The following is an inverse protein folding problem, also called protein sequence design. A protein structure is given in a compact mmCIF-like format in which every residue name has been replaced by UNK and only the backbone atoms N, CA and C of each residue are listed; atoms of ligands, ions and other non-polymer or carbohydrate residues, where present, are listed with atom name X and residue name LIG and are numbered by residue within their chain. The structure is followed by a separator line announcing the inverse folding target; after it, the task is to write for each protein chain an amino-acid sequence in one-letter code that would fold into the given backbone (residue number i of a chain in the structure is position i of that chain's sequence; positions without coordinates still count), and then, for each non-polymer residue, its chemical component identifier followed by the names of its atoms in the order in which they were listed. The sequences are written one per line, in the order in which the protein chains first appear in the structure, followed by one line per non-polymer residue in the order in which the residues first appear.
data_IF_985967668160
#
_entry.id   IF_985967668160
#
_cell.length_a   1.000
_cell.length_b   1.000
_cell.length_c   1.000
_cell.angle_alpha   90.00
_cell.angle_beta   90.00
_cell.angle_gamma   90.00
#
_symmetry.space_group_name_H-M   'P 1'
#
loop_
_entity.id
_entity.type
_entity.pdbx_description
1 polymer ?
#
# COMPACT_ATOMS: atom_id res chain seq x y z
N UNK A 1 -17.83 10.33 -54.62
CA UNK A 1 -17.85 11.02 -53.39
C UNK A 1 -18.23 9.88 -52.35
N UNK A 2 -18.73 9.12 -52.26
CA UNK A 2 -19.02 8.23 -50.52
C UNK A 2 -17.77 7.96 -50.53
N UNK A 3 -16.44 8.05 -50.60
CA UNK A 3 -15.14 7.68 -49.48
C UNK A 3 -15.08 8.43 -48.49
N UNK A 4 -14.93 10.04 -48.79
CA UNK A 4 -15.10 10.75 -48.01
C UNK A 4 -15.78 10.70 -47.14
N UNK A 5 -17.01 10.38 -47.18
CA UNK A 5 -18.08 10.18 -46.04
C UNK A 5 -17.75 9.64 -45.02
N UNK A 6 -17.50 7.92 -45.75
CA UNK A 6 -17.08 6.94 -44.86
C UNK A 6 -15.83 7.35 -43.99
N UNK A 7 -14.74 8.11 -44.37
CA UNK A 7 -13.86 7.90 -43.48
C UNK A 7 -14.05 8.93 -42.06
N UNK A 8 -14.96 10.09 -43.01
CA UNK A 8 -15.26 10.79 -41.73
C UNK A 8 -16.45 10.27 -40.43
N UNK A 9 -17.18 9.76 -40.62
CA UNK A 9 -18.02 8.92 -39.76
C UNK A 9 -17.60 7.86 -39.15
N UNK A 10 -16.23 7.13 -39.49
CA UNK A 10 -15.27 6.20 -38.76
C UNK A 10 -14.63 6.98 -37.78
N UNK A 11 -14.18 8.13 -38.15
CA UNK A 11 -13.37 9.01 -37.15
C UNK A 11 -14.60 9.54 -35.83
N UNK A 12 -15.78 9.93 -36.39
CA UNK A 12 -16.78 10.24 -34.94
C UNK A 12 -17.02 8.94 -34.32
N UNK A 13 -16.90 7.97 -34.67
CA UNK A 13 -17.43 6.83 -33.99
C UNK A 13 -16.28 6.36 -32.80
N UNK A 14 -15.25 6.78 -33.27
CA UNK A 14 -13.61 6.18 -32.62
C UNK A 14 -13.50 7.04 -31.67
N UNK A 15 -13.96 8.56 -31.25
CA UNK A 15 -13.54 9.56 -30.43
C UNK A 15 -14.94 9.23 -29.55
N UNK A 16 -16.29 8.43 -29.90
CA UNK A 16 -17.30 8.39 -28.72
C UNK A 16 -16.84 6.94 -27.72
N UNK A 17 -15.67 5.89 -28.07
CA UNK A 17 -15.84 4.96 -27.12
C UNK A 17 -14.67 5.79 -26.13
N UNK A 18 -13.48 7.10 -26.33
CA UNK A 18 -12.76 6.87 -25.22
C UNK A 18 -13.93 7.77 -24.07
N UNK A 19 -14.21 6.81 -23.32
CA UNK A 19 -15.23 6.64 -22.00
C UNK A 19 -13.99 7.03 -20.90
N UNK A 20 -14.28 7.97 -20.65
CA UNK A 20 -14.10 9.07 -19.32
C UNK A 20 -13.89 8.26 -18.21
N UNK A 21 -12.59 7.71 -18.10
CA UNK A 21 -13.05 7.02 -16.30
C UNK A 21 -13.11 7.72 -15.35
N UNK A 22 -13.84 8.08 -14.65
CA UNK A 22 -13.97 8.97 -13.50
C UNK A 22 -12.68 8.31 -12.25
N UNK A 23 -12.09 8.60 -12.69
CA UNK A 23 -10.54 8.57 -11.39
C UNK A 23 -11.12 9.50 -10.55
N UNK A 24 -11.94 8.65 -9.50
CA UNK A 24 -12.27 9.23 -8.30
C UNK A 24 -11.10 10.00 -7.48
N UNK A 25 -11.59 10.59 -6.78
CA UNK A 25 -10.31 11.38 -6.35
C UNK A 25 -9.17 10.59 -4.90
N UNK A 26 -8.17 10.69 -5.04
CA UNK A 26 -7.54 9.48 -4.19
C UNK A 26 -7.71 10.04 -2.54
N UNK A 27 -7.78 9.14 -2.15
CA UNK A 27 -7.84 8.94 -0.85
C UNK A 27 -6.70 8.55 -0.14
N UNK A 28 -6.34 8.66 1.27
CA UNK A 28 -5.39 7.93 1.87
C UNK A 28 -6.26 6.93 2.84
N UNK A 29 -5.23 5.73 2.37
CA UNK A 29 -5.27 5.05 3.67
C UNK A 29 -4.08 4.57 4.57
N UNK A 30 -4.88 4.06 5.83
CA UNK A 30 -3.59 3.68 6.74
C UNK A 30 -3.72 2.17 6.59
N UNK A 31 -2.47 1.68 6.83
CA UNK A 31 -2.15 0.23 7.07
C UNK A 31 -1.15 -0.72 7.75
N UNK A 32 -1.40 -1.75 8.26
CA UNK A 32 -0.10 -2.41 9.17
C UNK A 32 0.49 -3.43 7.96
N UNK A 33 2.09 -3.83 7.89
CA UNK A 33 2.36 -4.83 7.55
C UNK A 33 2.45 -5.87 8.79
N UNK A 34 2.64 -7.42 8.25
CA UNK A 34 2.41 -8.12 9.41
C UNK A 34 3.26 -9.10 8.84
N UNK A 35 3.81 -10.18 9.63
CA UNK A 35 4.51 -11.36 9.55
C UNK A 35 3.37 -12.20 8.54
N UNK A 36 3.88 -12.80 7.15
CA UNK A 36 2.78 -13.83 6.60
C UNK A 36 1.67 -14.64 7.76
N UNK A 37 0.31 -14.41 7.44
CA UNK A 37 -0.41 -15.76 8.44
C UNK A 37 -0.67 -15.07 9.46
N UNK A 38 -0.22 -14.40 10.40
CA UNK A 38 0.04 -13.94 11.75
C UNK A 38 -0.60 -12.05 11.87
N UNK A 39 -0.67 -11.56 12.87
CA UNK A 39 -0.91 -10.22 13.37
C UNK A 39 0.11 -9.80 13.81
N UNK A 40 1.56 -9.97 14.12
CA UNK A 40 3.02 -9.52 14.43
C UNK A 40 3.18 -8.95 12.91
N UNK A 41 4.11 -7.40 13.55
CA UNK A 41 4.44 -6.76 12.96
C UNK A 41 5.54 -7.57 12.27
N UNK A 42 5.58 -7.30 10.92
CA UNK A 42 6.46 -7.41 9.81
C UNK A 42 8.08 -6.72 10.14
N UNK A 43 9.46 -7.00 9.72
CA UNK A 43 10.38 -6.11 9.73
C UNK A 43 10.37 -5.38 8.09
N UNK A 44 9.33 -5.53 7.35
CA UNK A 44 9.16 -5.06 6.11
C UNK A 44 8.59 -3.80 6.68
N UNK A 45 7.73 -3.52 8.04
CA UNK A 45 6.93 -2.34 8.29
C UNK A 45 7.67 -1.11 7.85
N UNK A 46 9.37 -1.02 8.10
CA UNK A 46 9.83 0.27 8.29
C UNK A 46 9.99 0.60 7.07
N UNK A 47 9.93 -0.20 5.98
CA UNK A 47 10.59 0.31 4.70
C UNK A 47 9.34 0.29 3.58
N UNK A 48 8.32 0.44 4.34
CA UNK A 48 6.73 0.48 3.67
C UNK A 48 5.62 2.06 4.15
N UNK A 49 6.13 2.80 2.92
CA UNK A 49 5.76 4.87 3.23
C UNK A 49 4.02 4.23 3.56
N UNK A 50 3.74 4.94 4.22
CA UNK A 50 2.39 5.44 4.64
C UNK A 50 2.28 6.92 4.49
N UNK A 51 0.72 7.19 4.16
CA UNK A 51 -0.56 6.28 3.95
C UNK A 51 -0.01 5.49 2.67
N UNK A 52 -1.05 4.91 2.17
CA UNK A 52 -0.99 4.32 1.02
C UNK A 52 -2.29 5.80 0.15
N UNK A 53 -2.29 5.05 -0.85
CA UNK A 53 -3.54 5.93 -1.84
C UNK A 53 -4.45 4.90 -2.65
N UNK A 54 -5.70 5.23 -2.47
CA UNK A 54 -6.80 4.57 -2.83
C UNK A 54 -7.47 5.34 -3.88
N UNK A 55 -7.58 4.94 -5.14
CA UNK A 55 -8.63 5.88 -6.25
C UNK A 55 -9.68 4.24 -6.44
N UNK A 56 -10.58 4.67 -6.64
CA UNK A 56 -11.61 3.91 -7.27
C UNK A 56 -12.11 4.13 -8.60
N UNK A 57 -11.75 2.59 -9.43
CA UNK A 57 -11.77 2.54 -11.13
C UNK A 57 -12.66 1.57 -11.13
N UNK A 58 -13.38 1.13 -11.68
CA UNK A 58 -14.34 0.45 -12.97
C UNK A 58 -14.71 -0.55 -11.45
N UNK A 59 -15.44 -0.47 -10.34
CA UNK A 59 -16.14 -0.76 -9.42
C UNK A 59 -15.11 -1.46 -8.67
N UNK A 60 -13.60 -1.28 -8.28
CA UNK A 60 -12.59 -1.77 -7.36
C UNK A 60 -11.89 -0.70 -6.61
N UNK A 61 -10.85 -0.99 -6.02
CA UNK A 61 -9.84 0.25 -5.22
C UNK A 61 -8.61 -0.43 -6.39
N UNK A 62 -8.05 0.92 -6.41
CA UNK A 62 -6.63 0.81 -7.26
C UNK A 62 -6.19 1.34 -5.93
N UNK A 63 -5.13 0.27 -5.42
CA UNK A 63 -4.30 0.73 -4.20
C UNK A 63 -2.75 1.01 -4.67
N UNK A 64 -2.02 2.71 -4.61
CA UNK A 64 -0.82 2.64 -4.44
C UNK A 64 0.07 2.63 -3.42
N UNK A 65 0.84 1.76 -3.59
CA UNK A 65 2.36 1.35 -2.23
C UNK A 65 3.19 2.05 -2.59
N UNK A 66 4.00 2.80 -1.37
CA UNK A 66 5.91 2.70 -2.00
C UNK A 66 6.83 2.28 -0.95
N UNK A 67 7.18 1.53 -1.10
CA UNK A 67 9.12 0.61 -0.32
C UNK A 67 9.77 2.05 -0.58
N UNK A 68 10.33 2.38 0.32
CA UNK A 68 11.50 3.61 1.04
C UNK A 68 12.66 2.41 1.56
N UNK A 69 13.66 2.76 0.64
CA UNK A 69 15.03 2.20 0.93
C UNK A 69 15.97 2.92 0.93
N UNK A 70 16.90 2.78 1.76
CA UNK A 70 18.33 4.05 1.88
C UNK A 70 18.92 3.94 0.63
N UNK A 71 19.94 4.52 -0.33
CA UNK A 71 20.67 4.62 -1.35
C UNK A 71 21.79 3.54 -0.92
N UNK A 72 22.40 3.52 0.14
CA UNK A 72 23.50 3.00 0.54
C UNK A 72 23.45 1.42 0.43
N UNK A 73 22.30 0.43 0.16
CA UNK A 73 21.98 -0.77 0.09
C UNK A 73 22.39 -1.47 -0.74
N UNK A 74 21.63 -1.06 -1.95
CA UNK A 74 21.64 -1.43 -3.33
C UNK A 74 20.16 -0.65 -4.10
N UNK A 75 20.69 -0.37 -5.18
CA UNK A 75 19.43 -0.28 -6.18
C UNK A 75 17.98 -1.09 -5.98
N UNK A 76 16.95 -0.60 -5.63
CA UNK A 76 15.76 -1.46 -5.43
C UNK A 76 15.93 -2.60 -5.22
N UNK A 77 16.71 -2.60 -3.43
CA UNK A 77 17.28 -3.80 -2.78
C UNK A 77 15.46 -4.70 -2.55
N UNK A 78 14.65 -4.72 -2.47
CA UNK A 78 13.40 -5.24 -2.49
C UNK A 78 12.59 -5.12 -3.31
N UNK A 79 12.30 -6.17 -4.51
CA UNK A 79 11.16 -6.41 -5.22
C UNK A 79 10.20 -7.27 -5.18
N UNK A 80 8.47 -6.81 -5.13
CA UNK A 80 7.47 -7.25 -5.09
C UNK A 80 6.92 -8.38 -6.42
N UNK A 81 6.88 -9.84 -5.74
CA UNK A 81 6.87 -10.56 -7.06
C UNK A 81 5.34 -10.44 -6.95
N UNK A 82 4.92 -10.84 -5.87
CA UNK A 82 2.68 -10.89 -5.57
C UNK A 82 2.33 -9.63 -5.04
N UNK A 83 1.06 -9.43 -5.22
CA UNK A 83 0.32 -8.59 -4.12
C UNK A 83 -1.17 -9.34 -4.73
N UNK A 84 -1.97 -9.66 -3.69
CA UNK A 84 -3.39 -10.28 -3.49
C UNK A 84 -3.60 -11.14 -4.68
N UNK A 85 -2.55 -12.06 -4.98
CA UNK A 85 -2.05 -13.01 -5.92
C UNK A 85 -1.75 -12.49 -7.35
N UNK A 86 -2.16 -11.32 -7.66
CA UNK A 86 -2.02 -10.73 -8.56
C UNK A 86 -0.25 -10.19 -9.09
N UNK A 87 0.18 -10.09 -10.13
CA UNK A 87 1.36 -9.20 -10.20
C UNK A 87 0.94 -7.99 -9.91
N UNK A 88 2.24 -6.48 -9.54
CA UNK A 88 2.44 -5.42 -9.17
C UNK A 88 1.84 -4.47 -9.99
N UNK A 89 1.21 -3.84 -10.60
CA UNK A 89 0.75 -2.51 -11.76
C UNK A 89 1.30 -1.62 -11.40
N UNK A 90 1.52 -0.64 -12.30
CA UNK A 90 2.34 0.95 -12.53
C UNK A 90 3.35 1.20 -11.88
N UNK A 91 4.27 -0.20 -12.05
CA UNK A 91 5.38 -0.10 -11.25
C UNK A 91 6.31 0.71 -11.40
N UNK A 92 6.78 1.97 -10.91
CA UNK A 92 7.46 3.36 -10.80
C UNK A 92 8.42 3.04 -9.57
N UNK A 93 9.68 3.49 -9.96
CA UNK A 93 10.96 3.25 -9.87
C UNK A 93 11.81 5.08 -9.62
N UNK A 94 11.77 5.63 -8.43
CA UNK A 94 12.49 7.01 -8.37
C UNK A 94 12.82 6.79 -7.58
N UNK A 95 14.49 8.08 -7.48
CA UNK A 95 15.18 8.15 -6.37
C UNK A 95 15.11 9.66 -5.69
N UNK A 96 14.98 10.13 -4.43
CA UNK A 96 14.81 11.38 -3.87
C UNK A 96 15.25 11.18 -2.30
N UNK A 97 15.98 12.03 -1.62
CA UNK A 97 16.01 12.18 -0.43
C UNK A 97 16.76 11.68 -0.04
N UNK A 98 17.94 10.65 -0.72
CA UNK A 98 18.67 9.60 -0.06
C UNK A 98 17.89 8.38 0.07
N UNK A 99 16.74 8.31 -0.34
CA UNK A 99 16.24 6.82 -0.62
C UNK A 99 15.70 6.66 -2.56
N UNK A 100 15.97 5.29 -2.25
CA UNK A 100 15.24 4.62 -3.64
C UNK A 100 13.89 4.25 -3.10
N UNK A 101 12.53 4.82 -4.24
CA UNK A 101 11.18 4.39 -4.08
C UNK A 101 10.62 3.40 -5.28
N UNK A 102 10.16 2.58 -4.81
CA UNK A 102 9.74 1.99 -5.28
C UNK A 102 8.19 1.57 -5.43
N UNK A 103 7.16 2.54 -5.64
CA UNK A 103 5.46 2.49 -6.22
C UNK A 103 5.26 1.46 -6.84
N UNK A 104 4.24 0.91 -6.79
CA UNK A 104 3.71 0.02 -7.46
C UNK A 104 1.99 0.23 -6.95
N UNK A 105 0.98 -0.70 -7.98
CA UNK A 105 -0.40 -0.67 -7.42
C UNK A 105 -1.46 -1.84 -7.37
N UNK A 106 -1.97 -1.97 -7.24
CA UNK A 106 -3.01 -3.37 -7.05
C UNK A 106 -4.40 -3.35 -7.06
N UNK A 107 -5.04 -4.23 -7.83
CA UNK A 107 -6.71 -3.85 -7.76
C UNK A 107 -7.44 -4.57 -7.56
N UNK A 108 -8.53 -4.34 -6.09
CA UNK A 108 -8.90 -5.38 -5.56
C UNK A 108 -10.64 -5.40 -5.33
N UNK A 109 -11.72 -5.89 -5.13
CA UNK A 109 -12.52 -5.70 -4.52
C UNK A 109 -12.77 -5.23 -3.04
N UNK A 110 -11.96 -5.77 -2.33
CA UNK A 110 -12.49 -5.78 -1.01
C UNK A 110 -10.70 -5.22 -0.31
N UNK A 111 -10.95 -4.54 0.75
CA UNK A 111 -9.79 -4.42 1.59
C UNK A 111 -9.99 -4.57 2.87
N UNK A 112 -11.27 -5.19 3.40
CA UNK A 112 -11.37 -5.60 4.80
C UNK A 112 -10.80 -6.62 5.35
N UNK A 113 -10.24 -7.95 4.21
CA UNK A 113 -9.66 -8.98 4.00
C UNK A 113 -8.11 -8.86 5.07
N UNK A 114 -7.48 -9.47 4.57
CA UNK A 114 -5.80 -9.60 4.70
C UNK A 114 -5.07 -9.54 3.55
N UNK A 115 -4.93 -8.56 2.72
CA UNK A 115 -3.92 -8.65 1.60
C UNK A 115 -3.08 -9.39 1.46
N UNK A 116 -2.42 -10.18 0.74
CA UNK A 116 -1.07 -11.14 1.13
C UNK A 116 -0.37 -10.69 -0.19
N UNK A 117 1.45 -11.03 0.36
CA UNK A 117 2.35 -10.43 -1.01
C UNK A 117 3.38 -10.89 -0.92
N UNK A 118 3.86 -11.42 -2.29
CA UNK A 118 5.43 -12.28 -2.12
C UNK A 118 6.01 -11.42 -2.46
N UNK A 119 7.32 -10.77 -1.81
CA UNK A 119 8.53 -10.04 -1.61
C UNK A 119 10.19 -10.83 -2.30
N UNK A 120 10.78 -10.73 -3.08
CA UNK A 120 12.51 -10.50 -2.88
C UNK A 120 12.97 -10.08 -2.35
N UNK A 121 13.70 -10.22 -1.54
CA UNK A 121 14.95 -9.26 -1.15
C UNK A 121 16.55 -9.65 -1.65
N UNK A 122 17.66 -8.52 -1.95
CA UNK A 122 18.75 -8.89 -2.58
C UNK A 122 19.39 -7.44 -1.67
N UNK A 123 20.07 -7.24 -0.83
CA UNK A 123 21.46 -6.47 -0.05
C UNK A 123 22.24 -6.98 -0.95
N UNK A 124 23.70 -7.00 -1.62
CA UNK A 124 24.41 -7.59 -1.82
C UNK A 124 25.89 -7.87 -0.41
N UNK A 125 26.04 -9.16 -0.57
CA UNK A 125 26.96 -9.63 0.72
C UNK A 125 26.36 -9.06 2.21
N UNK A 126 24.72 -8.81 2.05
CA UNK A 126 24.43 -8.75 3.49
C UNK A 126 23.21 -9.84 3.63
N UNK A 127 22.21 -9.81 2.68
CA UNK A 127 21.22 -10.69 2.85
C UNK A 127 20.06 -10.57 1.20
N UNK A 128 19.97 -11.92 1.15
CA UNK A 128 19.28 -12.50 -0.02
C UNK A 128 18.17 -13.40 0.68
N UNK A 129 16.81 -13.31 0.26
CA UNK A 129 15.94 -14.14 0.61
C UNK A 129 14.43 -13.78 0.24
N UNK A 130 13.42 -14.85 -0.51
CA UNK A 130 12.19 -14.61 -0.40
C UNK A 130 11.50 -14.11 0.80
N UNK A 131 10.20 -13.31 0.85
CA UNK A 131 9.52 -13.72 2.16
C UNK A 131 7.77 -13.53 1.34
N UNK A 132 7.05 -14.01 2.44
CA UNK A 132 5.57 -13.40 1.97
C UNK A 132 5.44 -12.50 3.20
N UNK A 133 4.52 -11.83 3.26
CA UNK A 133 3.85 -10.83 4.26
C UNK A 133 2.38 -10.71 3.94
N UNK A 134 2.14 -10.10 4.66
CA UNK A 134 0.27 -10.04 4.78
C UNK A 134 0.30 -8.37 5.16
N UNK A 135 -0.89 -7.31 4.56
CA UNK A 135 -1.17 -6.18 4.92
C UNK A 135 -2.60 -6.22 5.55
N UNK A 136 -3.24 -5.30 6.45
CA UNK A 136 -4.35 -5.00 7.05
C UNK A 136 -4.62 -3.38 6.75
N UNK A 137 -5.61 -3.29 6.59
CA UNK A 137 -5.90 -1.84 6.00
C UNK A 137 -6.79 -1.14 6.93
N UNK A 138 -6.82 -0.45 7.12
CA UNK A 138 -8.06 0.78 7.71
C UNK A 138 -9.33 1.19 6.59
N UNK A 139 -10.24 0.44 6.77
CA UNK A 139 -11.15 0.73 5.58
C UNK A 139 -12.18 1.55 6.22
N UNK A 140 -11.86 2.29 7.07
CA UNK A 140 -13.01 3.44 7.84
C UNK A 140 -12.96 4.35 7.14
N UNK A 141 -11.91 5.01 6.50
CA UNK A 141 -12.25 6.30 5.55
C UNK A 141 -12.21 6.10 4.44
N UNK A 142 -12.55 4.77 3.66
CA UNK A 142 -12.50 4.66 2.30
C UNK A 142 -14.01 4.95 1.84
N UNK A 143 -13.91 5.19 0.67
CA UNK A 143 -15.19 5.71 -0.85
C UNK A 143 -15.62 4.24 -0.78
N UNK A 144 -17.50 4.03 -0.01
CA UNK A 144 -17.93 2.99 -0.62
C UNK A 144 -17.88 1.71 -2.54
N UNK A 145 -17.48 0.78 -2.56
CA UNK A 145 -17.82 0.72 -3.81
C UNK A 145 -19.25 0.34 -4.03
N UNK A 146 -19.62 1.25 -5.43
CA UNK A 146 -20.82 1.07 -5.74
C UNK A 146 -21.71 -0.61 -6.39
N UNK A 147 -22.32 -1.19 -4.92
CA UNK A 147 -22.64 -2.40 -5.16
C UNK A 147 -22.35 -3.14 -4.02
N UNK A 148 -21.79 -2.37 -3.14
CA UNK A 148 -21.26 -3.49 -1.27
C UNK A 148 -22.65 -2.69 -0.22
N UNK A 149 -23.22 -3.47 -0.56
CA UNK A 149 -24.29 -2.73 0.37
C UNK A 149 -23.45 -3.24 1.94
N UNK A 150 -22.81 -2.69 2.72
CA UNK A 150 -22.10 -2.56 4.17
C UNK A 150 -23.53 -2.79 5.23
N UNK A 151 -23.48 -3.61 5.23
CA UNK A 151 -24.43 -4.40 6.90
C UNK A 151 -23.96 -3.90 7.73
N UNK A 152 -24.77 -2.79 8.59
CA UNK A 152 -24.47 -2.01 9.62
C UNK A 152 -25.25 -3.54 10.80
N UNK A 153 -23.94 -2.65 11.55
CA UNK A 153 -24.38 -3.74 12.54
C UNK A 153 -23.67 -3.16 13.87
N UNK A 154 -24.95 -2.62 15.24
CA UNK A 154 -24.82 -1.57 15.97
C UNK A 154 -25.55 -2.44 17.53
N UNK A 155 -24.91 -2.60 18.81
CA UNK A 155 -25.28 -3.29 20.01
C UNK A 155 -25.23 -4.59 19.86
N UNK A 156 -25.43 -5.27 20.91
CA UNK A 156 -24.97 -4.52 22.45
C UNK A 156 -25.52 -5.77 23.47
N UNK A 157 -24.57 -6.13 24.24
CA UNK A 157 -25.15 -6.88 25.89
C UNK A 157 -25.73 -8.27 25.73
N UNK A 158 -25.39 -9.29 26.26
CA UNK A 158 -25.48 -9.32 27.67
C UNK A 158 -27.13 -10.15 28.05
N UNK A 159 -27.24 -11.26 29.24
CA UNK A 159 -26.30 -11.81 29.85
C UNK A 159 -26.90 -13.68 29.64
N UNK A 160 -26.34 -14.35 30.47
CA UNK A 160 -26.13 -15.73 31.26
C UNK A 160 -27.25 -16.62 30.59
N UNK A 161 -26.80 -17.83 31.15
CA UNK A 161 -26.38 -19.25 32.00
C UNK A 161 -25.93 -20.18 31.37
N UNK A 162 -25.20 -21.16 32.05
CA UNK A 162 -24.93 -21.99 33.96
C UNK A 162 -23.57 -22.56 33.26
N UNK A 163 -22.88 -22.98 34.50
CA UNK A 163 -22.95 -23.60 35.57
C UNK A 163 -23.56 -25.36 35.51
N UNK A 164 -22.81 -25.80 35.81
CA UNK A 164 -21.55 -26.44 36.53
C UNK A 164 -20.37 -27.50 36.20
N UNK A 165 -19.40 -27.17 36.48
CA UNK A 165 -18.47 -27.84 38.15
C UNK A 165 -18.05 -29.25 37.96
N UNK A 166 -16.57 -29.23 38.63
CA UNK A 166 -16.15 -30.78 38.47
C UNK A 166 -14.51 -30.55 38.42
N UNK A 167 -13.86 -30.21 39.96
CA UNK A 167 -13.07 -30.32 39.91
C UNK A 167 -11.74 -31.74 40.30
N UNK A 168 -10.45 -31.57 39.74
CA UNK A 168 -9.74 -32.42 40.73
C UNK A 168 -8.25 -32.14 40.39
N UNK A 169 -7.00 -31.97 40.89
CA UNK A 169 -5.68 -31.94 40.62
C UNK A 169 -5.31 -33.28 40.25
N UNK A 170 -4.14 -33.44 39.31
CA UNK A 170 -3.78 -34.35 38.67
C UNK A 170 -2.47 -34.28 38.02
N UNK A 171 -1.35 -33.86 38.62
CA UNK A 171 -0.16 -33.87 38.11
C UNK A 171 0.25 -35.46 38.23
N UNK A 172 1.07 -35.83 37.16
CA UNK A 172 1.80 -37.56 37.06
C UNK A 172 2.76 -37.02 36.14
N UNK A 173 3.91 -36.91 36.49
CA UNK A 173 5.28 -37.29 35.69
C UNK A 173 6.10 -38.17 35.48
N UNK A 174 6.66 -38.37 34.58
CA UNK A 174 7.52 -39.45 33.92
C UNK A 174 8.34 -39.74 33.48
N UNK A 175 9.43 -38.93 33.78
CA UNK A 175 10.82 -38.80 33.24
C UNK A 175 12.16 -39.17 34.35
N UNK A 176 12.40 -39.29 34.50
CA UNK A 176 13.85 -40.00 35.48
C UNK A 176 14.84 -38.75 34.92
N UNK A 177 15.85 -38.24 35.70
CA UNK A 177 17.04 -37.69 35.21
C UNK A 177 17.35 -36.60 36.53
N UNK A 178 18.26 -37.27 37.61
CA UNK A 178 19.06 -36.14 38.20
C UNK A 178 18.32 -35.16 39.12
N UNK A 179 18.22 -35.06 40.03
CA UNK A 179 17.49 -33.96 41.64
C UNK A 179 19.37 -33.08 41.56
N UNK A 180 19.03 -32.61 40.98
CA UNK A 180 20.25 -31.25 40.94
C UNK A 180 19.83 -29.90 41.44
N UNK A 181 19.68 -29.07 42.91
CA UNK A 181 19.11 -28.07 43.15
C UNK A 181 19.80 -26.98 42.68
N UNK A 182 20.98 -27.11 42.21
CA UNK A 182 21.73 -25.91 41.41
C UNK A 182 21.30 -25.72 39.93
N UNK A 183 20.76 -26.54 39.24
CA UNK A 183 20.48 -26.36 37.78
C UNK A 183 19.08 -26.23 37.89
N UNK A 184 18.00 -25.99 38.85
CA UNK A 184 16.80 -25.41 38.80
C UNK A 184 16.84 -23.94 39.07
N UNK A 185 17.39 -23.88 40.06
CA UNK A 185 17.97 -21.85 40.70
C UNK A 185 18.56 -21.62 39.04
N UNK A 186 19.54 -22.13 38.32
CA UNK A 186 20.29 -21.57 37.30
C UNK A 186 19.56 -21.23 36.32
N UNK A 187 18.33 -22.20 36.05
CA UNK A 187 17.02 -22.66 35.01
C UNK A 187 16.26 -20.69 35.11
N UNK A 188 15.77 -20.74 36.36
CA UNK A 188 14.77 -19.65 36.70
C UNK A 188 15.39 -18.45 36.67
N UNK A 189 16.97 -18.52 36.82
CA UNK A 189 17.83 -17.22 36.72
C UNK A 189 17.70 -16.82 35.28
N UNK A 190 18.12 -17.75 34.15
CA UNK A 190 17.94 -17.76 32.94
C UNK A 190 16.81 -17.10 32.23
N UNK A 191 15.70 -17.88 32.70
CA UNK A 191 14.24 -17.30 32.45
C UNK A 191 13.66 -15.63 32.77
N UNK A 192 14.46 -15.29 33.75
CA UNK A 192 14.31 -13.65 34.33
C UNK A 192 14.95 -12.76 33.57
N UNK A 193 16.43 -13.37 33.22
CA UNK A 193 17.24 -12.37 32.38
C UNK A 193 16.53 -12.90 31.12
N UNK A 194 16.28 -13.49 30.03
CA UNK A 194 15.56 -13.84 28.72
C UNK A 194 14.62 -13.02 28.94
N UNK A 195 13.73 -13.05 29.69
CA UNK A 195 12.36 -11.69 29.73
C UNK A 195 12.62 -10.57 29.87
N UNK A 196 13.76 -10.13 30.74
CA UNK A 196 14.08 -9.03 30.39
C UNK A 196 14.65 -8.35 29.53
N UNK A 197 15.66 -9.46 28.99
CA UNK A 197 16.13 -8.87 27.16
C UNK A 197 15.14 -8.88 26.60
N UNK A 198 14.03 -10.17 26.15
CA UNK A 198 13.32 -9.64 25.59
C UNK A 198 12.18 -8.35 25.69
N UNK A 199 11.90 -7.71 26.71
CA UNK A 199 11.21 -6.75 27.22
C UNK A 199 11.66 -5.50 26.58
N UNK A 200 13.56 -5.47 27.13
CA UNK A 200 14.27 -3.84 26.70
C UNK A 200 14.42 -3.95 25.08
N UNK A 201 14.38 -5.46 24.28
CA UNK A 201 14.33 -5.19 23.45
C UNK A 201 13.07 -4.84 22.56
N UNK A 202 11.60 -5.02 22.73
CA UNK A 202 10.53 -4.38 22.23
C UNK A 202 10.64 -3.58 22.69
N UNK A 203 11.34 -2.20 23.83
CA UNK A 203 11.00 -1.46 24.12
C UNK A 203 12.38 -0.61 23.45
N UNK A 204 13.41 -0.88 22.69
CA UNK A 204 14.52 0.04 21.98
C UNK A 204 13.59 -0.55 19.91
N UNK A 205 12.85 -1.53 20.00
CA UNK A 205 11.95 -1.53 18.46
C UNK A 205 11.11 -0.62 18.65
N UNK A 206 10.41 -0.29 19.81
CA UNK A 206 8.96 0.48 19.10
C UNK A 206 9.77 2.14 19.48
N UNK A 207 10.82 2.22 20.24
CA UNK A 207 11.17 3.45 20.16
C UNK A 207 12.17 3.78 18.70
N UNK A 208 12.69 2.31 18.55
CA UNK A 208 13.41 2.88 16.48
C UNK A 208 12.14 3.11 15.94
N UNK A 209 10.80 2.91 15.72
CA UNK A 209 10.21 2.68 14.86
C UNK A 209 9.23 3.78 14.88
N UNK A 210 9.22 4.73 16.50
CA UNK A 210 8.69 5.82 16.61
C UNK A 210 9.83 6.72 15.84
N UNK A 211 10.70 6.76 16.10
CA UNK A 211 11.57 7.36 15.40
C UNK A 211 11.49 7.58 13.98
N UNK A 212 11.70 6.38 13.32
CA UNK A 212 11.42 6.10 12.06
C UNK A 212 10.28 6.33 11.33
N UNK A 213 9.01 6.64 12.08
CA UNK A 213 7.63 7.29 11.43
C UNK A 213 7.58 8.78 11.80
N UNK A 214 8.13 9.45 12.38
CA UNK A 214 8.62 10.94 12.42
C UNK A 214 9.68 11.34 11.47
N UNK A 215 10.54 10.60 11.39
CA UNK A 215 11.53 11.04 10.11
C UNK A 215 10.19 10.37 8.69
N UNK A 216 9.80 9.33 8.26
CA UNK A 216 9.15 9.04 7.30
C UNK A 216 7.71 10.26 7.01
N UNK A 217 6.98 10.70 8.22
CA UNK A 217 6.13 12.11 8.34
C UNK A 217 6.74 13.21 7.70
N UNK A 218 7.60 13.56 8.30
CA UNK A 218 8.49 14.87 8.08
C UNK A 218 8.66 14.99 6.41
N UNK A 219 9.41 13.59 5.80
CA UNK A 219 9.23 14.11 4.18
C UNK A 219 7.75 13.32 3.58
N UNK A 220 6.90 12.69 4.12
CA UNK A 220 5.81 12.81 3.71
C UNK A 220 5.16 13.89 3.32
N UNK A 221 5.12 14.79 3.99
CA UNK A 221 5.19 16.25 3.86
C UNK A 221 5.73 17.07 2.96
N UNK A 222 7.17 16.60 2.68
CA UNK A 222 7.44 16.82 1.07
C UNK A 222 6.95 16.58 -0.13
N UNK A 223 7.00 15.53 0.03
CA UNK A 223 6.58 14.39 -0.93
C UNK A 223 5.25 14.79 -1.24
N UNK A 224 3.98 15.31 -0.64
CA UNK A 224 2.56 15.57 -1.08
C UNK A 224 2.80 16.86 -1.38
N UNK A 225 3.82 17.85 -0.63
CA UNK A 225 3.81 19.25 -1.48
C UNK A 225 4.19 18.78 -3.02
N UNK A 226 4.97 18.09 -3.00
CA UNK A 226 5.82 17.48 -4.34
C UNK A 226 5.03 16.97 -5.33
N UNK A 227 4.46 16.11 -4.91
CA UNK A 227 3.35 15.58 -5.56
C UNK A 227 1.99 16.44 -6.00
N UNK A 228 1.43 17.25 -5.15
CA UNK A 228 0.33 18.43 -5.27
C UNK A 228 1.15 19.23 -6.53
N UNK A 229 2.36 19.95 -6.44
CA UNK A 229 3.18 20.78 -7.42
C UNK A 229 2.79 19.57 -8.64
N UNK A 230 3.64 18.52 -8.65
CA UNK A 230 3.69 17.89 -9.90
C UNK A 230 1.65 17.93 -10.72
N UNK A 231 0.93 17.75 -9.88
CA UNK A 231 -0.13 17.48 -10.16
C UNK A 231 -0.80 18.65 -11.20
N UNK A 232 -0.35 20.04 -10.15
CA UNK A 232 -0.63 21.01 -10.93
C UNK A 232 0.16 21.66 -12.19
N UNK A 233 1.52 21.32 -12.16
CA UNK A 233 2.16 21.21 -13.67
C UNK A 233 1.89 20.75 -14.43
N UNK A 234 1.42 19.54 -14.40
CA UNK A 234 1.06 18.51 -15.21
C UNK A 234 -0.06 18.86 -15.87
N UNK A 235 -1.38 18.93 -15.09
CA UNK A 235 -2.64 19.27 -15.78
C UNK A 235 -2.66 21.08 -16.11
N UNK A 236 -1.80 22.01 -15.46
CA UNK A 236 -1.71 23.46 -15.92
C UNK A 236 -0.89 23.51 -17.42
N UNK A 237 0.10 22.42 -17.58
CA UNK A 237 0.65 22.38 -19.06
C UNK A 237 -0.17 21.71 -20.27
N UNK A 238 -1.12 20.88 -19.95
CA UNK A 238 -1.73 20.12 -20.73
C UNK A 238 -3.22 21.02 -21.07
N UNK A 239 -3.49 21.59 -20.13
CA UNK A 239 -4.63 22.72 -20.22
C UNK A 239 -4.30 23.98 -21.09
N UNK A 240 -2.98 24.18 -20.75
CA UNK A 240 -2.11 24.92 -21.91
C UNK A 240 -1.81 25.13 -23.20
N UNK A 241 -1.43 23.65 -23.44
CA UNK A 241 -0.93 22.96 -24.71
C UNK A 241 -2.51 22.74 -25.34
N UNK A 242 -3.63 22.50 -24.94
CA UNK A 242 -5.08 22.63 -25.92
C UNK A 242 -5.70 23.70 -26.49
N UNK A 243 -5.44 24.86 -25.16
CA UNK A 243 -5.32 26.36 -25.52
C UNK A 243 -4.80 26.51 -26.98
N UNK A 244 -3.24 26.47 -26.66
CA UNK A 244 -2.13 26.78 -27.72
C UNK A 244 -3.21 25.85 -29.31
N UNK A 245 -3.13 24.80 -28.99
CA UNK A 245 -3.54 23.85 -30.28
C UNK A 245 -5.38 24.76 -30.81
N UNK A 246 -6.25 24.62 -29.78
CA UNK A 246 -7.17 25.67 -29.99
C UNK A 246 -7.07 26.89 -31.46
N UNK A 247 -6.13 27.98 -30.38
CA UNK A 247 -6.14 29.17 -30.89
C UNK A 247 -5.05 29.00 -32.45
N UNK A 248 -4.47 27.91 -32.73
CA UNK A 248 -3.64 27.65 -33.58
C UNK A 248 -4.63 27.31 -35.17
N UNK A 249 -5.52 26.26 -34.46
CA UNK A 249 -6.66 25.71 -35.31
C UNK A 249 -7.91 26.63 -36.20
N UNK A 250 -7.95 27.39 -34.95
CA UNK A 250 -8.94 28.56 -35.13
C UNK A 250 -7.87 29.62 -36.01
N UNK A 251 -6.66 30.15 -36.16
CA UNK A 251 -6.12 31.32 -36.61
C UNK A 251 -6.36 30.62 -38.53
N UNK A 252 -5.44 29.24 -38.76
CA UNK A 252 -5.62 28.82 -39.31
C UNK A 252 -6.84 28.39 -40.46
N UNK A 253 -8.18 28.42 -39.76
CA UNK A 253 -9.70 28.41 -40.16
C UNK A 253 -10.03 30.01 -40.53
N UNK A 254 -9.72 30.94 -39.50
CA UNK A 254 -10.22 32.68 -39.81
C UNK A 254 -9.63 32.70 -40.96
N UNK A 255 -7.85 32.18 -41.16
CA UNK A 255 -7.09 32.80 -42.26
C UNK A 255 -7.33 32.39 -44.15
N UNK A 256 -8.46 30.68 -43.88
CA UNK A 256 -8.72 30.19 -45.40
C UNK A 256 -10.15 30.77 -45.36
N UNK A 257 -10.80 31.42 -44.60
CA UNK A 257 -12.34 32.00 -44.94
C UNK A 257 -11.77 33.66 -45.43
N UNK A 258 -10.75 33.82 -45.46
CA UNK A 258 -10.63 35.19 -45.82
C UNK A 258 -9.97 35.46 -47.39
N UNK A 259 -9.72 34.50 -47.75
CA UNK A 259 -9.21 34.30 -49.42
C UNK A 259 -10.36 34.41 -50.28
N UNK A 260 -10.70 35.50 -50.85
CA UNK A 260 -11.94 35.12 -52.05
C UNK A 260 -11.27 34.42 -53.55
N UNK A 261 -12.08 33.62 -53.82
CA UNK A 261 -12.25 32.88 -54.97
C UNK A 261 -12.35 33.59 -56.12
N UNK A 262 -11.13 34.03 -56.93
CA UNK A 262 -11.13 34.59 -58.17
C UNK A 262 -11.44 32.71 -58.74
#
# INVERSE_FOLDING_TARGET
MKLKQFLLTVCTLIVAMIGFAKVGHAQSVSYQTYKYGTSTTSMADGYYARPATVTVSNGAYVVTMTIRTATNLSAWPVVVNSIDGQAPQNVTKTQSGGYYLYSYSFTTKDLSGVISSSISINVPGVYKANHNISFKFDTSSLPALSGSTSSTSTSGADSSSATAAGVANGSSSSTSGSNDPQLSQKLKKLESQASSQSSAAKAKESRLARSTIAQNDRVQEQNQKDQTLYYFVLVGGILGLLIVIAAAVYFVWSAKKQIPRH
#
